data_IF_851344888246
#
_entry.id   IF_851344888246
#
_cell.length_a   1.000
_cell.length_b   1.000
_cell.length_c   1.000
_cell.angle_alpha   90.00
_cell.angle_beta   90.00
_cell.angle_gamma   90.00
#
_symmetry.space_group_name_H-M   'P 1'
#
loop_
_entity.id
_entity.type
_entity.pdbx_description
1 polymer ?
#
# COMPACT_ATOMS: atom_id res chain seq x y z
N UNK A 1 -11.05 13.92 21.86
CA UNK A 1 -10.15 14.22 20.96
C UNK A 1 -9.67 12.71 20.19
N UNK A 2 -10.36 12.78 18.78
CA UNK A 2 -10.05 11.42 18.20
C UNK A 2 -9.07 10.99 17.93
N UNK A 3 -8.68 10.06 18.85
CA UNK A 3 -7.19 9.28 17.99
C UNK A 3 -7.12 9.07 16.57
N UNK A 4 -6.25 9.95 15.91
CA UNK A 4 -6.23 9.15 14.12
C UNK A 4 -5.98 7.77 14.05
N UNK A 5 -6.96 7.02 13.63
CA UNK A 5 -6.15 5.84 13.22
C UNK A 5 -5.38 5.58 12.85
N UNK A 6 -4.02 4.78 12.99
CA UNK A 6 -3.49 3.98 11.73
C UNK A 6 -3.57 3.66 10.70
N UNK A 7 -3.00 4.37 9.68
CA UNK A 7 -3.15 3.74 8.25
C UNK A 7 -2.49 2.23 8.03
N UNK A 8 -3.51 1.43 7.65
CA UNK A 8 -2.90 -0.09 7.53
C UNK A 8 -3.00 -0.27 6.26
N UNK A 9 -1.93 -0.98 5.14
CA UNK A 9 -1.56 -1.53 4.15
C UNK A 9 -2.39 -3.24 4.12
N UNK A 10 -3.37 -3.45 3.15
CA UNK A 10 -3.72 -4.52 2.96
C UNK A 10 -3.35 -5.21 1.41
N UNK A 11 -2.46 -5.90 1.31
CA UNK A 11 -2.66 -7.03 -0.14
C UNK A 11 -3.21 -8.30 0.34
N UNK A 12 -3.63 -8.27 -0.94
CA UNK A 12 -4.81 -9.45 -0.60
C UNK A 12 -5.85 -9.34 0.57
N UNK A 13 -5.79 -10.64 1.34
CA UNK A 13 -6.61 -10.95 2.24
C UNK A 13 -5.69 -10.33 3.77
N UNK A 14 -4.64 -10.03 3.57
CA UNK A 14 -3.54 -9.76 4.74
C UNK A 14 -2.91 -8.06 4.78
N UNK A 15 -3.27 -7.86 6.31
CA UNK A 15 -2.66 -6.91 6.88
C UNK A 15 -1.10 -7.26 7.17
N UNK A 16 -0.32 -5.88 7.23
CA UNK A 16 0.92 -6.05 6.68
C UNK A 16 1.39 -4.84 7.59
N UNK A 17 1.99 -5.71 8.99
CA UNK A 17 1.59 -5.08 10.88
C UNK A 17 2.69 -4.40 10.32
N UNK A 18 4.06 -4.53 10.27
CA UNK A 18 5.20 -3.95 10.19
C UNK A 18 5.56 -2.80 9.10
N UNK A 19 4.83 -2.10 8.32
CA UNK A 19 4.94 -1.30 7.01
C UNK A 19 5.03 0.33 8.20
N UNK A 20 6.11 1.04 7.74
CA UNK A 20 6.37 2.39 7.99
C UNK A 20 5.41 2.82 6.49
N UNK A 21 4.59 3.94 7.30
CA UNK A 21 2.96 4.29 6.20
C UNK A 21 3.55 5.41 6.19
N UNK A 22 3.00 6.22 5.06
CA UNK A 22 3.13 8.00 5.06
C UNK A 22 2.20 8.36 4.14
N UNK A 23 1.16 9.18 4.74
CA UNK A 23 0.23 9.88 3.43
C UNK A 23 0.81 11.02 2.28
N UNK A 24 0.45 10.82 1.49
CA UNK A 24 1.18 11.72 0.22
C UNK A 24 -0.21 12.11 -0.51
N UNK A 25 0.14 13.35 -1.26
CA UNK A 25 -1.03 13.48 -2.12
C UNK A 25 -1.13 12.59 -3.03
N UNK A 26 -2.43 12.02 -3.33
CA UNK A 26 -3.42 11.09 -3.64
C UNK A 26 -3.07 9.49 -3.48
N UNK A 27 -2.52 9.52 -2.18
CA UNK A 27 -1.60 7.80 -2.19
C UNK A 27 -1.02 7.50 -0.85
N UNK A 28 0.03 6.78 -0.59
CA UNK A 28 0.54 6.37 0.45
C UNK A 28 2.03 5.98 -0.43
N UNK A 29 3.20 6.30 0.73
CA UNK A 29 4.50 5.57 0.77
C UNK A 29 4.36 4.66 1.69
N UNK A 30 4.74 3.50 1.26
CA UNK A 30 5.26 2.34 2.01
C UNK A 30 6.42 1.88 2.23
N UNK A 31 7.16 1.97 3.24
CA UNK A 31 8.49 1.45 3.86
C UNK A 31 8.44 0.12 3.59
N UNK A 32 8.90 -1.08 2.83
CA UNK A 32 8.49 -2.20 3.08
C UNK A 32 10.05 -3.17 2.60
N UNK A 33 10.42 -4.27 3.29
CA UNK A 33 11.56 -5.00 3.28
C UNK A 33 10.70 -6.57 3.60
N UNK A 34 11.88 -7.50 3.06
CA UNK A 34 11.76 -8.80 3.21
C UNK A 34 10.38 -9.77 2.46
N UNK A 35 9.12 -10.66 3.68
CA UNK A 35 8.21 -10.87 3.32
C UNK A 35 6.86 -9.84 2.20
N UNK A 36 7.40 -8.76 3.12
CA UNK A 36 5.77 -7.46 2.81
C UNK A 36 6.58 -7.04 1.72
N UNK A 37 7.55 -6.81 1.08
CA UNK A 37 7.74 -6.54 -0.46
C UNK A 37 7.63 -7.39 -1.49
N UNK A 38 8.29 -8.68 -0.99
CA UNK A 38 8.17 -9.74 -1.98
C UNK A 38 6.12 -9.62 -2.13
N UNK A 39 5.24 -9.78 -1.27
CA UNK A 39 3.84 -10.17 -1.55
C UNK A 39 3.67 -9.09 -2.26
N UNK A 40 4.06 -7.71 -2.19
CA UNK A 40 3.63 -6.31 -2.86
C UNK A 40 4.12 -6.74 -4.38
N UNK A 41 5.35 -6.97 -4.77
CA UNK A 41 5.54 -7.66 -6.05
C UNK A 41 4.71 -8.41 -6.56
N UNK A 42 4.32 -9.94 -5.59
CA UNK A 42 3.62 -10.93 -6.27
C UNK A 42 2.10 -10.26 -6.44
N UNK A 43 1.67 -9.49 -5.71
CA UNK A 43 0.45 -8.86 -6.01
C UNK A 43 0.44 -8.43 -7.24
N UNK A 44 1.11 -6.97 -7.02
CA UNK A 44 1.42 -6.36 -8.34
C UNK A 44 1.32 -7.49 -9.45
N UNK A 45 2.10 -8.38 -10.13
CA UNK A 45 1.95 -9.27 -11.42
C UNK A 45 0.59 -10.18 -11.18
N UNK A 46 0.34 -10.79 -10.12
CA UNK A 46 -0.71 -11.79 -10.27
C UNK A 46 -2.08 -10.86 -9.90
N UNK A 47 -2.37 -9.58 -10.17
CA UNK A 47 -3.29 -8.93 -9.99
C UNK A 47 -4.18 -9.34 -8.82
N UNK A 48 -3.40 -9.50 -7.56
CA UNK A 48 -4.42 -8.91 -6.23
C UNK A 48 -4.54 -7.68 -5.86
N UNK A 49 -5.58 -7.17 -5.23
CA UNK A 49 -5.43 -5.85 -4.64
C UNK A 49 -4.80 -5.65 -3.86
N UNK A 50 -4.35 -4.22 -3.55
CA UNK A 50 -3.39 -3.45 -2.82
C UNK A 50 -4.73 -2.45 -2.51
N UNK A 51 -4.26 -2.54 -0.87
CA UNK A 51 -5.59 -1.34 -0.39
C UNK A 51 -4.82 -0.95 1.16
N UNK A 52 -5.48 0.39 0.94
CA UNK A 52 -5.09 0.95 2.53
C UNK A 52 -6.48 1.54 3.33
N UNK A 53 -6.72 0.75 4.40
CA UNK A 53 -7.53 0.95 5.16
C UNK A 53 -6.96 2.17 6.24
N UNK A 54 -7.57 3.62 6.23
CA UNK A 54 -7.45 4.92 6.86
C UNK A 54 -9.25 4.86 7.58
N UNK A 55 -9.38 5.77 8.72
CA UNK A 55 -9.47 6.00 9.87
C UNK A 55 -11.53 5.90 9.56
N UNK A 56 -11.53 5.91 8.01
CA UNK A 56 -12.85 6.39 7.10
C UNK A 56 -13.61 4.86 6.97
N UNK A 57 -12.85 3.26 8.07
CA UNK A 57 -13.67 2.40 8.10
C UNK A 57 -13.48 1.88 6.59
N UNK A 58 -13.29 2.22 4.98
CA UNK A 58 -13.37 1.99 4.30
C UNK A 58 -11.95 1.82 3.35
N UNK A 59 -11.75 0.42 3.33
CA UNK A 59 -10.50 0.13 2.31
C UNK A 59 -10.67 0.90 0.91
N UNK A 60 -9.05 1.34 0.56
CA UNK A 60 -9.21 1.89 -0.86
C UNK A 60 -7.92 1.11 -1.61
N UNK A 61 -8.61 0.79 -2.47
CA UNK A 61 -7.72 0.41 -4.00
C UNK A 61 -6.35 0.91 -4.10
N UNK A 62 -5.34 0.40 -4.11
CA UNK A 62 -4.01 1.50 -4.34
C UNK A 62 -3.32 0.16 -5.72
N UNK A 63 -2.77 1.17 -7.02
CA UNK A 63 -1.49 0.58 -7.78
C UNK A 63 -0.26 1.38 -6.52
N UNK A 64 0.48 0.37 -7.66
CA UNK A 64 2.01 0.43 -7.53
C UNK A 64 2.07 1.30 -8.52
N UNK A 65 3.41 2.85 -8.31
CA UNK A 65 3.46 3.91 -9.15
C UNK A 65 4.71 4.25 -9.20
N UNK A 66 5.73 3.80 -7.91
CA UNK A 66 7.13 3.97 -8.10
C UNK A 66 7.31 3.13 -7.33
N UNK A 67 9.17 2.47 -7.53
CA UNK A 67 9.71 1.92 -6.32
C UNK A 67 10.89 2.43 -6.26
N UNK A 68 11.60 2.90 -5.34
CA UNK A 68 12.42 3.34 -5.21
C UNK A 68 13.49 2.21 -4.11
N UNK A 69 14.71 1.66 -4.72
CA UNK A 69 15.26 1.21 -3.42
C UNK A 69 16.93 1.95 -2.78
N UNK A 70 16.83 1.72 -1.77
CA UNK A 70 17.89 2.50 -1.04
C UNK A 70 18.78 1.28 -0.15
N UNK A 71 19.67 0.90 -0.23
CA UNK A 71 20.72 0.10 0.86
C UNK A 71 19.73 -1.29 1.12
N UNK A 72 19.40 -1.21 2.35
CA UNK A 72 18.20 -2.68 3.00
C UNK A 72 16.84 -1.68 3.06
N UNK A 73 16.47 -0.53 2.14
CA UNK A 73 15.21 0.08 2.25
C UNK A 73 14.64 0.25 0.54
N UNK A 74 13.39 -0.25 0.64
CA UNK A 74 12.25 -0.11 -0.11
C UNK A 74 11.40 0.80 0.11
N UNK A 75 11.15 2.04 -0.65
CA UNK A 75 9.90 2.77 -0.32
C UNK A 75 8.77 2.37 -1.95
N UNK A 76 7.98 2.23 -1.47
CA UNK A 76 6.90 2.33 -2.40
C UNK A 76 5.90 3.02 -2.46
N UNK A 77 5.82 3.85 -3.71
CA UNK A 77 4.49 4.94 -4.36
C UNK A 77 3.16 3.93 -4.33
N UNK A 78 2.42 4.23 -3.54
CA UNK A 78 0.85 3.59 -3.94
C UNK A 78 0.14 4.74 -3.81
N UNK A 79 -0.55 5.15 -5.50
CA UNK A 79 -1.37 6.00 -5.74
C UNK A 79 -2.86 5.58 -5.67
N UNK A 80 -4.20 6.25 -5.63
CA UNK A 80 -5.29 6.21 -5.70
C UNK A 80 -5.24 5.47 -7.14
N UNK A 81 -5.93 3.90 -7.50
CA UNK A 81 -6.33 3.53 -8.41
C UNK A 81 -7.34 4.40 -9.09
N UNK A 82 -6.95 5.22 -10.01
CA UNK A 82 -7.91 6.13 -11.18
C UNK A 82 -8.13 4.93 -11.60
N UNK A 83 -9.64 5.49 -12.01
CA UNK A 83 -10.84 4.49 -12.42
C UNK A 83 -10.26 3.48 -13.48
N UNK A 84 -9.72 2.70 -13.09
CA UNK A 84 -8.92 1.79 -13.96
C UNK A 84 -10.56 0.74 -14.54
N UNK A 85 -10.58 1.50 -16.01
CA UNK A 85 -12.23 0.69 -16.48
C UNK A 85 -11.43 -0.98 -16.53
N UNK A 86 -12.23 -1.55 -15.90
CA UNK A 86 -11.98 -3.34 -15.71
C UNK A 86 -12.74 -3.24 -17.22
N UNK A 87 -11.94 -3.55 -18.60
CA UNK A 87 -12.26 -4.48 -19.64
C UNK A 87 -12.57 -6.02 -19.20
#
# INVERSE_FOLDING_TARGET
MRRERPLQLIIGSQIVANARLRRIPGGIEAQLAGDALKRLIDATFVGRSIEVLDGAHRARGLDVTDIRMAGASTTVTLKSTGARSMH
#
